data_IF_659969340405
#
_entry.id   IF_659969340405
#
_cell.length_a   1.000
_cell.length_b   1.000
_cell.length_c   1.000
_cell.angle_alpha   90.00
_cell.angle_beta   90.00
_cell.angle_gamma   90.00
#
_symmetry.space_group_name_H-M   'P 1'
#
loop_
_entity.id
_entity.type
_entity.pdbx_description
1 polymer ?
#
# COMPACT_ATOMS: atom_id res chain seq x y z
N UNK A 1 -78.73 28.77 13.46
CA UNK A 1 -78.57 27.44 13.92
C UNK A 1 -79.14 26.47 12.46
N UNK A 2 -77.57 25.60 12.08
CA UNK A 2 -77.75 24.79 11.23
C UNK A 2 -76.20 24.38 10.93
N UNK A 3 -76.01 22.82 10.81
CA UNK A 3 -75.13 22.02 11.54
C UNK A 3 -74.15 21.29 10.05
N UNK A 4 -73.16 21.40 9.64
CA UNK A 4 -72.68 20.73 8.67
C UNK A 4 -71.37 20.52 8.73
N UNK A 5 -71.13 18.94 9.44
CA UNK A 5 -70.77 17.42 8.79
C UNK A 5 -69.36 17.60 8.76
N UNK A 6 -68.43 16.82 9.74
CA UNK A 6 -67.37 16.07 9.03
C UNK A 6 -67.01 15.25 7.61
N UNK A 7 -65.79 15.70 7.36
CA UNK A 7 -65.81 14.74 6.14
C UNK A 7 -64.28 13.39 6.52
N UNK A 8 -64.20 12.54 6.73
CA UNK A 8 -63.48 11.22 7.36
C UNK A 8 -62.53 11.23 5.79
N UNK A 9 -61.37 11.73 5.71
CA UNK A 9 -60.44 10.84 4.77
C UNK A 9 -59.66 9.85 5.26
N UNK A 10 -60.43 8.82 4.93
CA UNK A 10 -59.80 7.56 4.67
C UNK A 10 -57.85 7.52 4.42
N UNK A 11 -57.18 6.96 5.24
CA UNK A 11 -55.89 6.75 4.62
C UNK A 11 -56.02 5.28 4.51
N UNK A 12 -55.40 4.85 3.08
CA UNK A 12 -55.35 4.12 2.50
C UNK A 12 -53.27 3.69 2.66
N UNK A 13 -52.86 2.89 3.14
CA UNK A 13 -51.06 2.53 3.32
C UNK A 13 -50.97 1.79 1.87
N UNK A 14 -50.29 2.26 1.09
CA UNK A 14 -49.70 1.92 -0.16
C UNK A 14 -48.86 1.05 0.31
N UNK A 15 -48.68 -0.25 0.79
CA UNK A 15 -47.36 -1.66 0.68
C UNK A 15 -46.63 -1.36 -0.38
N UNK A 16 -45.38 -0.44 -0.44
CA UNK A 16 -44.37 -0.62 -1.57
C UNK A 16 -43.45 -1.79 -1.14
N UNK A 17 -43.54 -2.64 -1.71
CA UNK A 17 -42.49 -3.75 -1.30
C UNK A 17 -41.61 -3.28 -2.54
N UNK A 18 -40.46 -2.85 -2.75
CA UNK A 18 -39.85 -2.71 -3.05
C UNK A 18 -38.68 -4.17 -2.91
N UNK A 19 -38.70 -4.82 -4.10
CA UNK A 19 -37.80 -6.50 -3.98
C UNK A 19 -36.10 -5.38 -4.33
N UNK A 20 -35.19 -5.72 -3.54
CA UNK A 20 -34.14 -5.18 -3.84
C UNK A 20 -33.48 -6.38 -4.33
N UNK A 21 -33.35 -6.83 -5.36
CA UNK A 21 -32.19 -7.90 -5.94
C UNK A 21 -30.98 -6.89 -6.55
N UNK A 22 -30.46 -7.11 -5.38
CA UNK A 22 -29.20 -6.52 -5.24
C UNK A 22 -28.60 -8.01 -5.98
N UNK A 23 -28.02 -7.86 -7.38
CA UNK A 23 -27.12 -8.57 -8.06
C UNK A 23 -25.71 -8.67 -7.38
N UNK A 24 -25.25 -9.43 -6.35
CA UNK A 24 -24.00 -9.48 -5.95
C UNK A 24 -23.41 -10.44 -7.11
N UNK A 25 -22.18 -9.03 -7.80
CA UNK A 25 -21.74 -9.35 -8.56
C UNK A 25 -20.38 -10.14 -7.85
N UNK A 26 -20.61 -11.58 -7.85
CA UNK A 26 -18.86 -11.80 -6.97
C UNK A 26 -18.32 -11.67 -8.15
N UNK A 27 -16.90 -10.84 -7.82
CA UNK A 27 -15.36 -10.55 -8.71
C UNK A 27 -15.12 -11.94 -8.23
N UNK A 28 -14.83 -12.89 -9.86
CA UNK A 28 -14.18 -13.68 -10.02
C UNK A 28 -12.97 -13.70 -9.55
N UNK A 29 -12.07 -13.95 -8.56
CA UNK A 29 -10.41 -14.11 -8.30
C UNK A 29 -9.98 -14.37 -9.46
N UNK A 30 -8.70 -13.64 -10.02
CA UNK A 30 -8.10 -13.67 -10.82
C UNK A 30 -7.65 -15.17 -10.81
N UNK A 31 -7.22 -15.85 -9.63
CA UNK A 31 -7.19 -17.05 -9.10
C UNK A 31 -7.29 -18.29 -9.91
N UNK A 32 -8.99 -18.33 -9.96
CA UNK A 32 -9.94 -19.00 -10.81
C UNK A 32 -9.46 -19.13 -12.06
N UNK A 33 -8.69 -18.76 -12.66
CA UNK A 33 -8.88 -18.84 -14.25
C UNK A 33 -6.91 -18.51 -14.55
N UNK A 34 -6.30 -18.94 -13.42
CA UNK A 34 -4.79 -18.63 -14.01
C UNK A 34 -4.34 -20.07 -13.77
N UNK A 35 -3.76 -20.40 -14.87
CA UNK A 35 -3.32 -21.73 -14.92
C UNK A 35 -2.15 -22.24 -13.59
N UNK A 36 -2.11 -23.30 -13.16
CA UNK A 36 -1.47 -24.06 -12.09
C UNK A 36 0.27 -24.11 -12.22
N UNK A 37 0.28 -23.96 -13.89
CA UNK A 37 1.62 -24.25 -14.24
C UNK A 37 2.37 -22.98 -14.29
N UNK A 38 1.65 -21.37 -14.32
CA UNK A 38 2.42 -20.39 -14.11
C UNK A 38 3.13 -20.24 -12.51
N UNK A 39 2.61 -20.82 -11.56
CA UNK A 39 3.34 -20.21 -10.42
C UNK A 39 4.26 -22.05 -9.94
N UNK A 40 3.41 -23.05 -10.09
CA UNK A 40 3.85 -24.74 -10.23
C UNK A 40 4.73 -25.33 -10.60
N UNK A 41 5.69 -25.75 -10.33
CA UNK A 41 6.73 -26.65 -11.39
C UNK A 41 5.83 -27.51 -12.02
N UNK A 42 4.54 -28.07 -11.77
CA UNK A 42 3.99 -29.87 -11.69
C UNK A 42 2.84 -29.59 -12.75
N UNK A 43 2.85 -29.74 -13.44
CA UNK A 43 1.41 -29.71 -14.28
C UNK A 43 -0.16 -30.24 -13.80
N UNK A 44 0.01 -31.03 -13.01
CA UNK A 44 -0.83 -31.44 -11.23
C UNK A 44 -0.05 -31.41 -10.24
N UNK A 45 -1.07 -30.21 -9.38
CA UNK A 45 -0.36 -29.31 -8.48
C UNK A 45 -1.33 -30.67 -7.23
N UNK A 46 -0.61 -31.10 -5.85
CA UNK A 46 -1.55 -31.36 -5.08
C UNK A 46 -0.64 -30.88 -3.97
N UNK A 47 -0.66 -31.51 -2.37
CA UNK A 47 -0.58 -31.09 -1.18
C UNK A 47 1.11 -31.50 -1.14
N UNK A 48 1.52 -32.37 -1.39
CA UNK A 48 2.51 -32.92 -1.81
C UNK A 48 3.84 -32.16 -2.23
N UNK A 49 3.82 -31.01 -3.35
CA UNK A 49 4.28 -30.92 -4.55
C UNK A 49 3.99 -29.54 -4.70
N UNK A 50 2.77 -28.32 -3.90
CA UNK A 50 2.47 -27.38 -4.11
C UNK A 50 3.53 -26.23 -3.74
N UNK A 51 4.55 -26.65 -2.39
CA UNK A 51 5.45 -25.88 -2.22
C UNK A 51 6.57 -25.50 -3.30
N UNK A 52 6.51 -26.35 -4.55
CA UNK A 52 7.41 -26.47 -5.66
C UNK A 52 7.07 -25.20 -6.46
N UNK A 53 7.80 -24.15 -6.60
CA UNK A 53 6.94 -22.71 -7.31
C UNK A 53 8.37 -22.80 -8.57
N UNK A 54 8.24 -22.09 -9.83
CA UNK A 54 8.79 -22.07 -10.98
C UNK A 54 9.71 -21.14 -10.46
N UNK A 55 9.25 -19.99 -9.82
CA UNK A 55 10.27 -18.56 -9.27
C UNK A 55 9.95 -18.50 -7.48
N UNK A 56 10.87 -17.63 -7.11
CA UNK A 56 10.41 -16.54 -5.80
C UNK A 56 8.67 -16.47 -5.40
N UNK A 57 7.94 -15.82 -4.88
CA UNK A 57 7.04 -15.34 -4.17
C UNK A 57 6.74 -14.11 -4.87
N UNK A 58 7.94 -13.47 -4.53
CA UNK A 58 8.41 -11.85 -5.03
C UNK A 58 8.67 -11.75 -6.23
N UNK A 59 9.28 -12.62 -7.55
CA UNK A 59 8.73 -12.81 -8.24
C UNK A 59 7.68 -13.19 -9.16
N UNK A 60 6.98 -14.00 -8.63
CA UNK A 60 5.92 -14.44 -9.31
C UNK A 60 4.71 -13.54 -9.37
N UNK A 61 4.61 -12.97 -7.85
CA UNK A 61 3.35 -11.99 -7.60
C UNK A 61 3.96 -10.64 -8.16
N UNK A 62 4.86 -10.31 -8.53
CA UNK A 62 5.66 -8.62 -8.97
C UNK A 62 5.54 -8.45 -9.92
N UNK A 63 5.25 -9.75 -11.11
CA UNK A 63 4.95 -10.16 -12.16
C UNK A 63 3.47 -9.37 -12.50
N UNK A 64 2.56 -9.52 -11.56
CA UNK A 64 1.47 -8.28 -12.17
C UNK A 64 1.12 -7.67 -10.61
N UNK A 65 1.76 -7.34 -9.96
CA UNK A 65 1.89 -6.72 -9.08
C UNK A 65 2.99 -6.20 -8.43
N UNK A 66 3.61 -5.49 -9.53
CA UNK A 66 4.84 -4.01 -8.97
C UNK A 66 4.95 -3.73 -8.19
N UNK A 67 3.84 -2.63 -8.00
CA UNK A 67 4.11 -2.03 -6.85
C UNK A 67 3.55 -2.32 -5.32
N UNK A 68 3.07 -3.61 -5.46
CA UNK A 68 2.62 -4.72 -4.10
C UNK A 68 4.55 -4.55 -3.60
N UNK A 69 5.46 -5.48 -4.74
CA UNK A 69 6.68 -5.95 -3.84
C UNK A 69 7.63 -4.62 -3.68
N UNK A 70 7.30 -3.67 -4.22
CA UNK A 70 7.92 -2.47 -3.75
C UNK A 70 7.76 -1.60 -2.74
N UNK A 71 6.50 -1.78 -2.33
CA UNK A 71 5.94 -1.10 -0.77
C UNK A 71 5.37 -1.79 0.10
N UNK A 72 5.86 -2.93 0.09
CA UNK A 72 5.62 -4.37 0.88
C UNK A 72 6.14 -4.07 1.97
N UNK A 73 5.54 -4.92 3.34
CA UNK A 73 6.89 -5.21 4.29
C UNK A 73 7.30 -6.17 3.74
N UNK A 74 8.56 -6.14 4.51
CA UNK A 74 9.84 -7.15 3.76
C UNK A 74 8.94 -8.21 3.84
N UNK A 75 9.75 -9.62 2.41
CA UNK A 75 9.75 -10.83 2.19
C UNK A 75 10.73 -11.48 1.83
N UNK A 76 11.05 -12.37 1.34
CA UNK A 76 11.30 -13.25 0.97
C UNK A 76 12.91 -13.69 1.67
N UNK A 77 13.08 -13.93 3.21
CA UNK A 77 13.47 -14.01 4.39
C UNK A 77 13.31 -14.69 5.55
N UNK A 78 14.33 -15.64 6.21
CA UNK A 78 13.95 -16.16 7.34
C UNK A 78 13.80 -15.20 8.37
N UNK A 79 12.46 -15.78 9.43
CA UNK A 79 11.88 -15.44 10.47
C UNK A 79 12.85 -15.34 11.25
N UNK A 80 13.39 -14.06 12.47
CA UNK A 80 14.47 -14.45 13.57
C UNK A 80 13.25 -14.91 14.85
N UNK A 81 12.13 -14.84 14.49
CA UNK A 81 11.53 -16.10 15.44
C UNK A 81 10.53 -16.80 15.08
N UNK A 82 10.06 -17.52 16.04
CA UNK A 82 8.74 -18.51 15.22
C UNK A 82 7.70 -17.89 15.08
N UNK A 83 7.29 -17.97 13.90
CA UNK A 83 5.41 -17.55 13.96
C UNK A 83 4.26 -18.53 14.48
N UNK A 84 3.62 -17.92 14.64
CA UNK A 84 2.24 -18.95 14.90
C UNK A 84 1.59 -19.82 13.33
N UNK A 85 1.27 -20.61 13.59
CA UNK A 85 0.62 -21.44 12.60
C UNK A 85 -0.19 -21.00 11.49
N UNK A 86 -0.74 -20.05 11.71
CA UNK A 86 -1.53 -19.08 10.84
C UNK A 86 -0.96 -18.23 9.52
N UNK A 87 0.54 -18.11 10.37
CA UNK A 87 1.18 -17.34 9.14
C UNK A 87 2.42 -18.78 8.37
N UNK A 88 2.08 -19.49 7.61
CA UNK A 88 3.20 -20.54 7.39
C UNK A 88 4.13 -19.81 6.83
N UNK A 89 5.55 -20.53 6.50
CA UNK A 89 6.67 -20.22 6.35
C UNK A 89 6.59 -21.07 4.78
N UNK A 90 7.33 -20.59 3.89
CA UNK A 90 7.69 -21.58 2.64
C UNK A 90 8.26 -22.93 2.72
N UNK A 91 8.41 -23.34 2.01
CA UNK A 91 9.34 -24.42 2.13
C UNK A 91 10.99 -24.96 2.32
N UNK A 92 11.99 -23.38 2.48
CA UNK A 92 13.01 -23.60 2.65
C UNK A 92 12.95 -22.36 4.19
N UNK A 93 11.80 -22.29 4.89
CA UNK A 93 11.60 -21.38 5.97
C UNK A 93 10.84 -19.76 6.03
N UNK A 94 11.31 -19.39 4.45
CA UNK A 94 11.18 -17.83 4.47
C UNK A 94 9.57 -16.95 5.14
N UNK A 95 9.80 -16.03 5.19
CA UNK A 95 8.47 -15.57 5.80
C UNK A 95 8.56 -14.85 3.89
N UNK A 96 6.86 -15.51 3.44
CA UNK A 96 6.63 -15.06 1.67
C UNK A 96 5.40 -14.15 1.56
N UNK A 97 5.22 -13.80 0.50
CA UNK A 97 3.60 -12.86 0.49
C UNK A 97 2.39 -14.54 0.71
N UNK A 98 2.92 -15.34 0.46
CA UNK A 98 1.60 -16.66 1.32
C UNK A 98 1.95 -16.43 2.25
N UNK A 99 2.88 -16.07 3.32
CA UNK A 99 2.39 -16.07 5.07
C UNK A 99 1.71 -15.42 5.07
N UNK A 100 1.20 -14.09 4.50
CA UNK A 100 0.05 -13.26 4.78
C UNK A 100 -1.00 -13.72 4.18
N UNK A 101 -1.12 -14.25 2.57
CA UNK A 101 -2.14 -14.34 1.85
C UNK A 101 -2.28 -15.36 1.39
N UNK A 102 -3.62 -16.33 1.64
CA UNK A 102 -4.22 -17.58 1.07
C UNK A 102 -4.06 -17.32 -0.81
N UNK A 103 -3.46 -17.56 -1.30
CA UNK A 103 -3.35 -17.59 -2.60
C UNK A 103 -4.21 -18.09 -3.20
N UNK A 104 -5.04 -19.21 -2.79
CA UNK A 104 -6.05 -19.98 -3.49
C UNK A 104 -7.68 -20.05 -2.94
N UNK A 105 -7.52 -18.68 -1.44
CA UNK A 105 -8.93 -18.22 -0.66
C UNK A 105 -9.68 -17.79 -1.48
N UNK A 106 -10.73 -17.32 -0.93
CA UNK A 106 -12.04 -16.48 -1.63
C UNK A 106 -11.96 -15.11 -0.46
N UNK A 107 -11.58 -15.06 0.33
CA UNK A 107 -11.59 -13.92 1.43
C UNK A 107 -11.07 -12.69 0.59
N UNK A 108 -11.71 -11.37 1.00
CA UNK A 108 -10.95 -9.80 1.37
C UNK A 108 -9.21 -9.93 0.78
N UNK A 109 -8.50 -9.38 -0.59
CA UNK A 109 -6.85 -9.41 -0.13
C UNK A 109 -6.61 -10.99 -0.08
N UNK A 110 -7.21 -11.66 0.04
CA UNK A 110 -6.91 -13.01 0.14
C UNK A 110 -6.12 -13.32 1.48
N UNK A 111 -6.52 -12.42 2.34
CA UNK A 111 -5.32 -12.67 4.09
C UNK A 111 -5.55 -13.97 4.84
N UNK A 112 -5.22 -14.14 4.97
CA UNK A 112 -4.91 -16.02 5.53
C UNK A 112 -5.82 -15.64 7.18
N UNK A 113 -5.84 -14.23 8.15
CA UNK A 113 -6.56 -14.26 9.10
C UNK A 113 -7.29 -12.96 8.91
N UNK A 114 -8.47 -12.49 9.73
CA UNK A 114 -9.16 -11.31 9.87
C UNK A 114 -8.44 -10.02 10.09
N UNK A 115 -7.29 -10.26 11.05
CA UNK A 115 -6.69 -9.42 11.87
C UNK A 115 -6.24 -8.14 11.20
N UNK A 116 -6.24 -6.71 11.59
CA UNK A 116 -5.95 -5.92 10.70
C UNK A 116 -5.06 -4.68 11.66
N UNK A 117 -4.85 -3.51 11.09
CA UNK A 117 -4.02 -2.37 11.88
C UNK A 117 -2.84 -2.82 12.54
N UNK A 118 -2.77 -2.00 13.75
CA UNK A 118 -1.90 -2.35 14.68
C UNK A 118 -1.95 -4.15 15.61
N UNK A 119 -3.07 -4.43 15.39
CA UNK A 119 -3.00 -5.94 15.68
C UNK A 119 -2.58 -7.05 15.02
N UNK A 120 -2.37 -6.82 13.61
CA UNK A 120 -1.74 -7.27 12.43
C UNK A 120 -0.30 -7.40 13.06
N UNK A 121 0.22 -6.01 12.84
CA UNK A 121 1.59 -6.11 13.02
C UNK A 121 2.03 -6.76 14.14
N UNK A 122 1.47 -6.78 15.18
CA UNK A 122 1.88 -7.08 16.64
C UNK A 122 1.43 -9.02 16.16
N UNK A 123 1.24 -9.33 15.50
CA UNK A 123 1.67 -11.03 14.96
C UNK A 123 3.06 -11.55 15.14
N UNK A 124 3.76 -10.14 14.44
CA UNK A 124 5.41 -10.60 14.39
C UNK A 124 5.95 -9.74 14.86
N UNK A 125 5.36 -8.64 15.44
CA UNK A 125 6.34 -7.22 16.07
C UNK A 125 5.94 -7.47 17.59
N UNK A 126 6.64 -6.87 18.48
CA UNK A 126 6.79 -6.41 19.51
C UNK A 126 6.15 -4.60 20.17
N UNK A 127 5.18 -4.70 20.90
CA UNK A 127 4.57 -3.29 20.93
C UNK A 127 6.04 -2.25 21.13
N UNK A 128 7.29 -2.95 21.44
CA UNK A 128 8.62 -2.21 21.53
C UNK A 128 9.24 -1.83 20.91
N UNK A 129 8.94 -2.70 19.58
CA UNK A 129 9.40 -2.67 18.49
C UNK A 129 8.85 -0.84 17.92
N UNK A 130 7.46 -0.67 17.94
CA UNK A 130 7.22 0.29 17.57
C UNK A 130 7.24 1.58 18.10
N UNK A 131 7.65 1.27 19.69
CA UNK A 131 7.95 2.48 20.64
C UNK A 131 8.91 3.04 20.13
N UNK A 132 10.03 2.85 19.71
CA UNK A 132 11.03 2.92 18.98
C UNK A 132 11.17 4.28 17.96
N UNK A 133 10.10 3.69 17.38
CA UNK A 133 9.80 5.22 15.95
C UNK A 133 9.73 6.39 16.50
N UNK A 134 9.56 7.26 15.39
CA UNK A 134 9.29 8.66 15.97
C UNK A 134 7.84 9.06 16.42
N UNK A 135 6.69 8.51 15.10
CA UNK A 135 5.49 8.00 15.50
C UNK A 135 4.33 6.98 16.29
N UNK A 136 5.91 6.05 16.79
CA UNK A 136 5.31 5.26 18.07
C UNK A 136 4.43 3.85 16.52
N UNK A 137 5.15 4.24 15.27
CA UNK A 137 4.51 2.95 14.61
C UNK A 137 3.21 3.15 13.43
N UNK A 138 2.81 4.23 13.99
CA UNK A 138 0.90 4.86 13.68
C UNK A 138 1.20 5.05 11.99
N UNK A 139 2.48 4.93 11.26
CA UNK A 139 2.58 5.28 9.48
C UNK A 139 2.67 3.79 9.02
N UNK A 140 3.14 2.82 9.70
CA UNK A 140 3.07 1.93 9.31
C UNK A 140 1.95 0.35 9.52
N UNK A 141 1.27 1.02 10.80
CA UNK A 141 0.29 0.08 11.48
C UNK A 141 -0.93 -0.33 10.49
N UNK A 142 -1.35 1.30 9.58
CA UNK A 142 -2.52 1.02 8.61
C UNK A 142 -2.31 0.23 7.67
N UNK A 143 -1.50 -0.79 7.64
CA UNK A 143 -1.23 -1.70 5.93
C UNK A 143 0.20 -2.70 6.03
N UNK A 144 -0.33 -3.41 5.70
CA UNK A 144 1.01 -4.45 5.21
C UNK A 144 1.73 -3.86 3.80
N UNK A 145 1.03 -3.11 2.99
CA UNK A 145 1.56 -2.72 1.40
C UNK A 145 0.97 -1.09 1.95
N UNK A 146 1.83 -0.29 1.45
CA UNK A 146 1.27 1.03 0.71
C UNK A 146 0.58 0.82 -0.45
N UNK A 147 -0.94 1.41 -0.71
CA UNK A 147 -1.55 1.33 -1.52
C UNK A 147 -2.23 2.36 -2.04
N UNK A 148 -2.68 1.90 -3.58
CA UNK A 148 -2.88 3.53 -4.41
C UNK A 148 -4.41 4.08 -4.02
N UNK A 149 -5.04 3.77 -3.00
CA UNK A 149 -6.52 3.13 -3.55
C UNK A 149 -7.04 4.41 -3.06
N UNK A 150 -6.44 5.40 -2.24
CA UNK A 150 -7.01 7.03 -2.17
C UNK A 150 -6.48 8.16 -3.07
N UNK A 151 -7.08 8.23 -4.18
CA UNK A 151 -6.64 9.76 -5.00
C UNK A 151 -7.70 10.45 -4.08
N UNK A 152 -7.22 11.48 -3.35
CA UNK A 152 -7.81 13.13 -3.23
C UNK A 152 -7.36 13.61 -4.64
N UNK A 153 -8.58 14.01 -4.72
CA UNK A 153 -8.81 15.18 -6.54
C UNK A 153 -8.25 16.70 -6.10
N UNK A 154 -8.21 17.18 -4.84
CA UNK A 154 -7.78 18.31 -4.75
C UNK A 154 -6.28 18.33 -4.85
N UNK A 155 -5.31 17.76 -5.02
CA UNK A 155 -3.91 17.96 -5.02
C UNK A 155 -3.17 16.62 -5.86
N UNK A 156 -2.61 16.99 -6.86
CA UNK A 156 -1.82 15.44 -8.16
C UNK A 156 -0.76 14.96 -7.40
N UNK A 157 -1.16 14.36 -6.43
CA UNK A 157 -0.26 13.66 -5.84
C UNK A 157 -0.24 12.22 -6.20
N UNK A 158 0.92 11.62 -6.20
CA UNK A 158 0.48 9.94 -6.27
C UNK A 158 0.00 9.62 -4.82
N UNK A 159 -0.66 8.24 -5.23
CA UNK A 159 -1.91 7.60 -3.89
C UNK A 159 -0.69 7.19 -2.56
N UNK A 160 0.48 7.29 -2.84
CA UNK A 160 1.69 6.96 -1.93
C UNK A 160 1.61 7.87 -0.72
N UNK A 161 2.17 9.07 -1.77
CA UNK A 161 2.29 10.49 -0.97
C UNK A 161 1.32 10.72 -0.31
N UNK A 162 0.21 10.41 -0.76
CA UNK A 162 -1.41 10.43 0.06
C UNK A 162 -1.79 9.69 1.40
N UNK A 163 -1.22 8.66 0.89
CA UNK A 163 -0.99 7.64 2.24
C UNK A 163 -0.10 8.14 3.40
N UNK A 164 0.92 8.81 3.36
CA UNK A 164 2.35 9.94 3.79
C UNK A 164 1.80 10.65 4.79
N UNK A 165 0.52 11.13 3.86
CA UNK A 165 0.25 12.78 4.62
C UNK A 165 -1.41 12.51 5.06
N UNK A 166 -1.62 11.52 5.20
CA UNK A 166 -2.66 10.84 6.14
C UNK A 166 -2.05 11.45 7.52
N UNK A 167 -1.38 10.99 7.99
CA UNK A 167 -0.81 11.09 9.16
C UNK A 167 0.10 12.40 9.21
N UNK A 168 0.74 12.95 8.26
CA UNK A 168 1.94 14.00 8.43
C UNK A 168 1.26 15.18 8.45
N UNK A 169 0.01 15.24 7.58
CA UNK A 169 -0.70 16.61 7.64
C UNK A 169 -1.62 16.77 8.89
N UNK A 170 -2.22 15.79 9.66
CA UNK A 170 -3.48 15.74 10.47
C UNK A 170 -2.72 16.05 12.06
N UNK A 171 -1.17 15.31 12.28
CA UNK A 171 -1.05 15.50 13.82
C UNK A 171 0.00 16.32 14.19
N UNK A 172 -0.38 17.50 14.51
CA UNK A 172 0.57 18.52 14.77
C UNK A 172 1.03 18.78 15.67
N UNK A 173 1.97 17.39 16.81
CA UNK A 173 2.98 17.29 17.29
C UNK A 173 3.93 16.89 16.31
N UNK A 174 3.74 15.97 15.21
CA UNK A 174 4.61 15.79 14.68
C UNK A 174 5.06 16.30 13.20
N UNK A 175 4.15 17.67 12.99
CA UNK A 175 4.32 18.48 12.10
C UNK A 175 6.03 18.83 11.64
N UNK A 176 7.03 18.22 10.77
CA UNK A 176 8.23 18.10 10.26
C UNK A 176 8.16 17.99 9.04
N UNK A 177 6.55 18.24 8.55
CA UNK A 177 6.88 17.75 6.96
C UNK A 177 5.13 18.34 6.66
N UNK A 178 5.46 19.38 5.41
CA UNK A 178 4.09 19.96 4.70
C UNK A 178 4.11 19.95 3.43
N UNK A 179 3.02 19.86 2.44
CA UNK A 179 2.40 20.39 1.49
C UNK A 179 1.86 21.69 1.35
N UNK A 180 2.32 22.29 0.38
CA UNK A 180 1.66 23.22 0.04
C UNK A 180 0.55 23.03 -0.88
N UNK A 181 -0.37 23.56 -1.63
CA UNK A 181 -1.20 23.85 -2.71
C UNK A 181 -0.88 23.67 -3.84
N UNK A 182 0.66 23.90 -4.08
CA UNK A 182 1.40 23.68 -5.25
C UNK A 182 2.37 22.60 -5.35
N UNK A 183 1.97 21.61 -4.15
CA UNK A 183 2.87 20.41 -4.38
C UNK A 183 4.61 20.68 -3.63
N UNK A 184 5.06 21.69 -2.67
CA UNK A 184 5.94 22.06 -2.66
C UNK A 184 6.44 21.39 -1.31
N UNK A 185 6.98 20.18 -1.12
CA UNK A 185 7.36 19.46 0.10
C UNK A 185 8.60 20.48 0.76
N UNK A 186 8.11 20.40 2.43
CA UNK A 186 8.93 21.52 3.19
C UNK A 186 8.89 20.86 4.51
N UNK A 187 10.48 20.30 4.94
CA UNK A 187 10.83 19.57 5.94
C UNK A 187 11.28 20.93 6.81
N UNK A 188 10.79 20.48 8.17
CA UNK A 188 11.30 21.17 9.50
C UNK A 188 12.86 21.42 9.82
N UNK A 189 13.45 20.25 9.51
CA UNK A 189 14.41 19.89 10.15
C UNK A 189 15.53 20.05 9.28
N UNK A 190 15.48 20.46 7.89
CA UNK A 190 16.38 20.73 6.80
C UNK A 190 15.82 21.54 6.09
N UNK A 191 16.26 22.26 5.59
CA UNK A 191 15.99 23.75 4.20
C UNK A 191 16.02 23.03 3.07
N UNK A 192 15.74 21.78 2.53
CA UNK A 192 15.29 21.19 1.34
C UNK A 192 13.81 21.06 1.33
N UNK A 193 13.32 21.66 0.58
CA UNK A 193 12.17 21.67 0.01
C UNK A 193 12.11 21.37 -1.45
N UNK A 194 11.33 19.95 -1.85
CA UNK A 194 11.71 19.69 -2.82
C UNK A 194 9.48 19.25 -3.39
N UNK A 195 9.55 20.01 -4.82
CA UNK A 195 8.61 19.55 -5.75
C UNK A 195 7.92 17.96 -5.62
N UNK A 196 6.66 17.48 -5.09
CA UNK A 196 5.94 16.02 -5.32
C UNK A 196 4.79 16.65 -6.39
N UNK A 197 4.00 14.83 -6.76
CA UNK A 197 3.50 15.25 -7.74
C UNK A 197 4.09 15.78 -9.39
N UNK A 198 4.84 16.05 -9.28
CA UNK A 198 5.60 16.48 -10.64
C UNK A 198 5.96 15.21 -11.85
N UNK A 199 5.84 15.73 -12.47
CA UNK A 199 6.28 14.77 -13.88
C UNK A 199 7.91 14.72 -14.02
N UNK A 200 7.75 13.61 -13.46
CA UNK A 200 9.98 13.74 -13.49
C UNK A 200 10.40 14.30 -15.48
N UNK A 201 9.42 13.62 -16.52
CA UNK A 201 10.00 13.30 -17.75
C UNK A 201 9.36 14.93 -18.25
N UNK A 202 8.68 15.78 -17.81
CA UNK A 202 8.63 17.28 -17.99
C UNK A 202 10.17 17.96 -17.03
N UNK A 203 10.47 17.54 -16.20
CA UNK A 203 11.27 18.05 -15.44
C UNK A 203 12.99 17.95 -16.45
N UNK A 204 12.85 16.43 -16.96
CA UNK A 204 13.82 16.42 -18.09
C UNK A 204 13.91 17.35 -18.79
N UNK A 205 12.89 17.80 -19.44
CA UNK A 205 12.91 18.02 -20.68
C UNK A 205 13.27 19.67 -20.50
N UNK A 206 13.30 20.06 -19.07
CA UNK A 206 13.91 21.82 -18.73
C UNK A 206 15.61 21.60 -18.32
N UNK A 207 15.90 20.86 -18.34
CA UNK A 207 17.38 20.14 -18.89
C UNK A 207 18.09 20.28 -16.74
N UNK A 208 18.73 19.63 -17.16
CA UNK A 208 19.61 19.95 -14.97
C UNK A 208 19.32 18.82 -14.70
N UNK A 209 18.75 17.33 -15.11
CA UNK A 209 18.35 16.74 -14.24
C UNK A 209 18.91 15.24 -15.49
N UNK A 210 19.44 14.11 -14.61
CA UNK A 210 19.10 12.49 -15.04
C UNK A 210 18.47 12.56 -15.62
N UNK A 211 18.61 11.21 -16.92
CA UNK A 211 17.36 10.50 -17.73
C UNK A 211 16.67 9.27 -16.80
N UNK A 212 15.85 8.99 -16.61
CA UNK A 212 14.73 8.00 -15.86
C UNK A 212 15.96 6.94 -16.33
N UNK A 213 16.51 6.18 -17.09
CA UNK A 213 16.46 5.04 -17.09
C UNK A 213 18.39 4.99 -16.77
N UNK A 214 18.75 6.46 -16.09
CA UNK A 214 20.35 6.63 -15.84
C UNK A 214 19.86 6.34 -14.08
N UNK A 215 18.57 6.66 -13.41
CA UNK A 215 18.49 6.57 -11.88
C UNK A 215 18.73 5.35 -11.43
N UNK A 216 19.05 5.21 -9.98
CA UNK A 216 19.44 3.99 -9.65
C UNK A 216 18.10 3.35 -9.36
N UNK A 217 17.76 1.85 -9.31
CA UNK A 217 16.38 0.98 -9.70
C UNK A 217 15.63 1.30 -8.11
N UNK A 218 16.02 2.21 -6.85
CA UNK A 218 15.89 2.55 -5.65
C UNK A 218 14.81 3.82 -5.60
N UNK A 219 15.43 4.44 -6.79
CA UNK A 219 14.41 5.56 -7.01
C UNK A 219 13.11 4.89 -7.61
N UNK A 220 11.80 5.49 -7.27
CA UNK A 220 10.90 4.85 -7.79
C UNK A 220 10.03 6.21 -8.28
N UNK A 221 9.51 6.46 -9.74
CA UNK A 221 8.49 7.34 -9.99
C UNK A 221 7.40 6.82 -10.07
N UNK A 222 6.35 7.21 -9.23
CA UNK A 222 4.47 6.41 -9.82
C UNK A 222 4.12 7.62 -10.62
N UNK A 223 3.70 6.49 -11.42
CA UNK A 223 3.08 7.22 -12.40
C UNK A 223 4.16 8.14 -13.21
N UNK A 224 5.41 7.75 -13.30
CA UNK A 224 6.68 8.84 -13.84
C UNK A 224 6.37 10.03 -12.89
N UNK A 225 6.37 10.18 -12.08
CA UNK A 225 6.09 11.69 -11.09
C UNK A 225 7.55 11.28 -9.83
N UNK A 226 7.69 12.65 -9.35
CA UNK A 226 8.15 12.41 -7.92
C UNK A 226 7.26 12.63 -7.02
N UNK A 227 7.51 11.27 -5.95
CA UNK A 227 6.71 11.52 -4.67
C UNK A 227 7.70 11.30 -3.38
N UNK A 228 6.74 10.73 -2.37
CA UNK A 228 7.49 10.66 -1.00
C UNK A 228 8.62 9.42 -1.24
N UNK A 229 7.84 8.30 -2.06
CA UNK A 229 8.62 6.94 -2.09
C UNK A 229 9.71 7.15 -3.19
N UNK A 230 9.84 8.65 -3.92
CA UNK A 230 11.55 8.39 -4.31
C UNK A 230 12.39 8.49 -3.74
N UNK A 231 12.58 9.36 -2.79
CA UNK A 231 13.30 9.48 -1.74
C UNK A 231 13.48 8.60 -0.49
N UNK A 232 12.01 8.32 0.08
CA UNK A 232 11.79 7.58 1.51
C UNK A 232 11.56 6.15 1.22
N UNK A 233 11.81 5.36 1.78
CA UNK A 233 11.52 3.65 2.18
C UNK A 233 10.64 3.80 3.08
N UNK A 234 9.04 3.25 2.67
CA UNK A 234 8.14 3.14 3.66
C UNK A 234 8.23 2.16 4.65
N UNK A 235 8.56 1.19 4.36
CA UNK A 235 9.04 0.01 5.87
C UNK A 235 10.40 -0.10 5.57
N UNK A 236 10.58 0.08 6.74
CA UNK A 236 12.42 0.60 7.32
C UNK A 236 12.17 0.84 9.45
N UNK A 237 13.21 0.25 9.35
CA UNK A 237 13.75 0.58 10.81
C UNK A 237 13.52 1.66 11.44
N UNK A 238 14.27 2.85 10.22
CA UNK A 238 14.09 4.11 10.41
C UNK A 238 13.13 4.65 9.28
N UNK A 239 11.60 4.41 10.29
CA UNK A 239 11.03 5.46 9.53
C UNK A 239 11.05 6.60 8.47
N UNK A 240 10.85 6.81 7.22
CA UNK A 240 10.91 7.85 6.62
C UNK A 240 12.35 7.59 5.89
N UNK A 241 13.22 6.50 6.32
CA UNK A 241 15.17 6.38 6.42
C UNK A 241 14.98 6.52 4.49
N UNK A 242 16.46 7.17 3.89
CA UNK A 242 16.07 7.44 2.53
C UNK A 242 16.76 6.14 1.88
N UNK A 243 15.97 6.21 0.51
CA UNK A 243 16.41 5.20 -0.32
C UNK A 243 18.21 4.70 -0.58
N UNK A 244 18.62 5.74 -0.45
CA UNK A 244 20.03 6.03 -0.89
C UNK A 244 20.74 6.76 1.06
N UNK A 245 22.53 6.43 1.05
CA UNK A 245 23.06 6.86 2.16
C UNK A 245 22.41 8.87 2.12
N UNK A 246 23.07 9.09 3.48
CA UNK A 246 23.07 10.20 3.94
C UNK A 246 23.64 11.33 3.33
N UNK A 247 24.36 11.43 2.53
CA UNK A 247 25.28 12.17 2.29
C UNK A 247 24.63 13.69 1.98
N UNK A 248 24.56 14.88 2.18
CA UNK A 248 23.66 15.70 2.40
C UNK A 248 23.58 16.05 1.12
N UNK A 249 24.06 16.22 0.07
CA UNK A 249 24.05 16.30 -1.56
C UNK A 249 23.65 15.42 -2.37
N UNK A 250 24.22 14.21 -2.09
CA UNK A 250 23.68 12.72 -2.78
C UNK A 250 22.50 12.44 -3.16
N UNK A 251 21.76 12.84 -2.31
CA UNK A 251 20.76 12.81 -2.86
C UNK A 251 19.73 13.89 -3.70
N UNK A 252 20.08 14.95 -3.76
CA UNK A 252 19.43 15.36 -4.86
C UNK A 252 20.55 15.64 -6.14
N UNK A 253 21.33 14.99 -6.16
CA UNK A 253 22.59 14.71 -7.55
C UNK A 253 22.16 13.10 -7.95
N UNK A 254 21.80 12.54 -7.24
CA UNK A 254 20.72 11.29 -7.84
C UNK A 254 19.86 11.74 -9.17
N UNK A 255 18.65 12.76 -9.34
CA UNK A 255 17.78 13.29 -9.83
C UNK A 255 19.17 14.34 -10.75
N UNK A 256 19.34 15.18 -10.38
CA UNK A 256 19.85 16.45 -10.63
C UNK A 256 21.50 15.95 -11.40
N UNK A 257 21.52 16.81 -12.43
CA UNK A 257 22.82 16.59 -13.25
C UNK A 257 23.09 18.36 -13.36
N UNK A 258 23.41 18.94 -12.35
CA UNK A 258 24.01 20.22 -11.88
C UNK A 258 25.44 20.73 -11.78
#
# INVERSE_FOLDING_TARGET
MLNYKKWAVAFFPALIIFFLWGSARTTATHMATTPCTLCHVATEVTSANAAVLVASQEKLCGGCHAQAILLSHPSGFAPKRPLAKEYPLDWKGDLTCSSCHNVHGVQTGLMRTPLSGAVFCQACHEKAFFEKMPDQGISLTGAGHLDAKSASPSLDLDPFSLQCMSCHDEQADTNQVGIDPQGLMRHKSSSINHPIGKSYQAAISYGGYRPMDQLPKAIVLPDGKIGCISCHVGYSKEHGGLVVPKGQSELCLICHDL
#
